data_IF_379161893305
#
_entry.id   IF_379161893305
#
_cell.length_a   1.000
_cell.length_b   1.000
_cell.length_c   1.000
_cell.angle_alpha   90.00
_cell.angle_beta   90.00
_cell.angle_gamma   90.00
#
_symmetry.space_group_name_H-M   'P 1'
#
loop_
_entity.id
_entity.type
_entity.pdbx_description
1 polymer ?
#
# COMPACT_ATOMS: atom_id res chain seq x y z
N UNK A 1 9.41 20.21 -9.28
CA UNK A 1 9.21 18.77 -10.05
C UNK A 1 7.68 18.30 -9.73
N UNK A 2 6.90 17.85 -10.92
CA UNK A 2 5.52 17.76 -10.55
C UNK A 2 5.71 15.92 -10.05
N UNK A 3 4.31 16.26 -9.43
CA UNK A 3 4.25 14.29 -9.33
C UNK A 3 3.86 12.96 -9.97
N UNK A 4 3.59 13.57 -11.01
CA UNK A 4 3.65 12.50 -12.25
C UNK A 4 5.14 12.28 -13.10
N UNK A 5 5.55 13.25 -12.68
CA UNK A 5 7.27 13.06 -13.38
C UNK A 5 8.22 11.91 -11.98
N UNK A 6 7.65 11.85 -10.93
CA UNK A 6 8.05 10.83 -10.07
C UNK A 6 7.20 9.23 -10.10
N UNK A 7 6.15 9.69 -10.24
CA UNK A 7 5.10 8.32 -10.81
C UNK A 7 5.65 7.70 -12.22
N UNK A 8 5.55 8.28 -12.85
CA UNK A 8 6.38 7.86 -14.30
C UNK A 8 7.72 7.19 -14.66
N UNK A 9 8.70 7.94 -13.85
CA UNK A 9 10.18 7.31 -13.49
C UNK A 9 10.33 6.16 -12.62
N UNK A 10 9.48 5.95 -11.64
CA UNK A 10 8.75 5.21 -10.58
C UNK A 10 8.38 4.26 -11.43
N UNK A 11 7.28 4.03 -12.27
CA UNK A 11 6.42 2.85 -13.47
C UNK A 11 7.60 2.15 -13.48
N UNK A 12 8.28 3.07 -14.56
CA UNK A 12 9.59 2.15 -15.62
C UNK A 12 10.57 1.88 -14.69
N UNK A 13 11.22 2.41 -13.49
CA UNK A 13 11.87 1.57 -12.39
C UNK A 13 11.77 0.21 -12.51
N UNK A 14 10.51 0.27 -11.72
CA UNK A 14 9.68 -1.13 -11.09
C UNK A 14 9.74 -1.97 -12.59
N UNK A 15 9.09 -1.51 -13.61
CA UNK A 15 9.26 -2.56 -14.94
C UNK A 15 10.77 -3.07 -15.64
N UNK A 16 11.58 -2.20 -15.41
CA UNK A 16 12.94 -2.20 -15.39
C UNK A 16 13.68 -3.79 -14.61
N UNK A 17 13.02 -3.74 -13.09
CA UNK A 17 13.70 -4.82 -12.44
C UNK A 17 12.72 -6.05 -12.51
N UNK A 18 11.76 -5.58 -13.71
CA UNK A 18 10.53 -7.26 -13.42
C UNK A 18 9.90 -7.01 -12.71
N UNK A 19 9.28 -5.81 -12.50
CA UNK A 19 7.82 -6.06 -11.43
C UNK A 19 6.85 -5.30 -12.09
N UNK A 20 5.93 -5.11 -11.53
CA UNK A 20 4.75 -4.63 -12.00
C UNK A 20 4.09 -3.92 -11.13
N UNK A 21 3.55 -2.56 -11.60
CA UNK A 21 2.80 -1.15 -10.84
C UNK A 21 1.74 -0.97 -11.31
N UNK A 22 0.40 -1.58 -10.84
CA UNK A 22 -0.40 -1.45 -11.08
C UNK A 22 -0.94 -0.05 -10.83
N UNK A 23 -2.19 1.13 -11.07
CA UNK A 23 -2.12 2.21 -10.90
C UNK A 23 -3.91 1.48 -9.53
N UNK A 24 -3.96 1.80 -8.94
CA UNK A 24 -5.09 1.76 -7.99
C UNK A 24 -6.06 2.75 -8.03
N UNK A 25 -7.76 2.12 -8.71
CA UNK A 25 -8.51 3.04 -8.39
C UNK A 25 -9.70 2.63 -7.60
N UNK A 26 -10.51 3.38 -7.12
CA UNK A 26 -11.54 3.05 -6.08
C UNK A 26 -12.59 3.94 -6.00
N UNK A 27 -13.44 3.30 -6.32
CA UNK A 27 -15.08 4.56 -6.14
C UNK A 27 -15.43 3.90 -4.89
N UNK A 28 -14.94 3.12 -3.53
CA UNK A 28 -15.88 2.61 -2.77
C UNK A 28 -14.71 2.86 -1.32
N UNK A 29 -13.35 2.99 -1.60
CA UNK A 29 -12.70 3.43 -0.95
C UNK A 29 -11.55 4.47 -1.13
N UNK A 30 -11.46 5.51 -0.27
CA UNK A 30 -10.78 6.61 -0.71
C UNK A 30 -9.76 6.66 0.08
N UNK A 31 -8.34 7.24 0.16
CA UNK A 31 -7.16 7.21 -0.07
C UNK A 31 -6.26 6.04 0.26
N UNK A 32 -6.55 5.22 -0.71
CA UNK A 32 -5.69 4.17 -1.16
C UNK A 32 -4.33 4.81 -1.73
N UNK A 33 -3.43 3.90 -1.86
CA UNK A 33 -2.28 4.50 -2.50
C UNK A 33 -2.32 4.48 -4.29
N UNK A 34 -1.45 4.73 -4.51
CA UNK A 34 -1.68 4.99 -6.07
C UNK A 34 -1.11 3.99 -6.79
N UNK A 35 -0.28 2.95 -6.21
CA UNK A 35 0.19 2.10 -6.77
C UNK A 35 0.41 0.65 -6.25
N UNK A 36 -0.53 -0.57 -6.45
CA UNK A 36 0.22 -1.99 -6.52
C UNK A 36 1.30 -2.25 -6.92
N UNK A 37 2.53 -2.75 -6.20
CA UNK A 37 3.18 -3.02 -6.71
C UNK A 37 3.83 -4.51 -5.94
N UNK A 38 4.37 -5.27 -7.68
CA UNK A 38 4.40 -6.87 -7.50
C UNK A 38 5.49 -7.20 -7.73
N UNK A 39 6.63 -8.04 -7.57
CA UNK A 39 7.34 -8.47 -7.59
C UNK A 39 7.39 -10.10 -7.44
N UNK A 40 8.02 -11.10 -7.76
CA UNK A 40 8.38 -12.04 -7.81
C UNK A 40 9.56 -12.40 -6.44
N UNK A 41 9.08 -13.57 -5.87
CA UNK A 41 8.14 -14.61 -5.93
C UNK A 41 7.02 -13.80 -4.47
N UNK A 42 5.72 -13.75 -5.16
CA UNK A 42 4.18 -13.02 -4.03
C UNK A 42 4.82 -11.83 -3.17
N UNK A 43 5.75 -11.01 -3.59
CA UNK A 43 5.94 -9.50 -3.17
C UNK A 43 4.66 -8.32 -3.34
N UNK A 44 4.08 -8.11 -2.04
CA UNK A 44 3.26 -6.89 -2.66
C UNK A 44 3.59 -5.76 -1.69
N UNK A 45 3.59 -4.64 -2.01
CA UNK A 45 3.82 -3.50 -1.60
C UNK A 45 2.53 -2.40 -1.99
N UNK A 46 2.47 -1.70 -1.15
CA UNK A 46 1.85 -0.32 -1.58
C UNK A 46 2.29 0.92 -1.67
N UNK A 47 2.34 2.17 -2.59
CA UNK A 47 3.43 2.86 -2.83
C UNK A 47 2.09 4.11 -3.33
N UNK A 48 2.30 5.16 -2.60
CA UNK A 48 2.02 6.75 -2.76
C UNK A 48 3.26 7.49 -3.44
N UNK A 49 2.31 8.25 -4.56
CA UNK A 49 3.46 8.98 -5.11
C UNK A 49 3.16 10.25 -4.73
N UNK A 50 4.57 11.00 -4.82
CA UNK A 50 3.83 12.72 -4.14
C UNK A 50 4.82 13.80 -4.88
N UNK A 51 4.32 14.69 -4.31
CA UNK A 51 5.62 16.10 -5.40
C UNK A 51 6.22 16.47 -4.13
N UNK A 52 7.70 16.26 -4.47
CA UNK A 52 8.70 16.97 -3.60
C UNK A 52 7.99 17.57 -2.01
N UNK A 53 7.96 17.68 -1.32
CA UNK A 53 7.96 18.16 0.01
C UNK A 53 6.36 18.00 0.41
N UNK A 54 5.49 17.27 -0.59
CA UNK A 54 4.04 16.88 -0.03
C UNK A 54 3.81 16.02 0.73
N UNK A 55 3.22 15.62 1.81
CA UNK A 55 3.09 14.81 2.76
C UNK A 55 1.52 13.82 2.72
N UNK A 56 1.57 12.73 2.23
CA UNK A 56 0.46 12.08 2.76
C UNK A 56 -0.64 12.80 3.66
N UNK A 57 -1.81 12.87 3.26
CA UNK A 57 -3.60 13.46 3.76
C UNK A 57 -3.64 12.27 4.66
N UNK A 58 -4.15 12.50 5.47
CA UNK A 58 -4.87 12.27 7.00
C UNK A 58 -5.45 10.78 6.65
N UNK A 59 -6.60 10.81 5.44
CA UNK A 59 -7.07 9.31 5.36
C UNK A 59 -6.04 8.59 4.42
N UNK A 60 -5.16 9.01 3.66
CA UNK A 60 -4.37 8.35 2.97
C UNK A 60 -3.21 7.49 4.34
N UNK A 61 -2.90 8.07 4.87
CA UNK A 61 -1.87 7.81 6.59
C UNK A 61 -2.89 6.62 7.20
N UNK A 62 -4.53 6.58 7.24
CA UNK A 62 -5.03 6.07 7.74
C UNK A 62 -4.91 4.39 7.26
N UNK A 63 -4.97 4.93 5.71
CA UNK A 63 -5.25 2.97 5.09
C UNK A 63 -3.55 2.63 5.14
N UNK A 64 -2.78 3.55 5.20
CA UNK A 64 -1.86 2.85 5.07
C UNK A 64 -1.58 1.87 6.64
N UNK A 65 -2.01 2.70 7.14
CA UNK A 65 -2.30 1.86 9.06
C UNK A 65 -2.73 0.46 8.67
N UNK A 66 -3.75 0.69 7.86
CA UNK A 66 -4.62 -0.85 7.51
C UNK A 66 -4.26 -1.81 6.88
N UNK A 67 -3.31 -0.84 5.84
CA UNK A 67 -2.99 -1.97 5.01
C UNK A 67 -1.63 -2.43 5.62
N UNK A 68 -0.51 -1.96 6.47
CA UNK A 68 0.34 -2.50 7.06
C UNK A 68 0.27 -3.14 8.53
N UNK A 69 -0.60 -3.20 9.04
CA UNK A 69 -1.29 -3.62 10.21
C UNK A 69 -1.88 -5.29 9.44
N UNK A 70 -2.16 -5.40 7.78
CA UNK A 70 -2.53 -6.51 7.51
C UNK A 70 -1.29 -7.19 6.76
N UNK A 71 -0.31 -6.72 7.22
CA UNK A 71 1.69 -6.95 6.88
C UNK A 71 1.71 -6.56 5.21
N UNK A 72 0.79 -5.86 5.09
CA UNK A 72 1.64 -5.53 3.64
C UNK A 72 2.55 -3.69 3.69
N UNK A 73 3.85 -3.83 3.70
CA UNK A 73 4.36 -2.61 3.28
C UNK A 73 3.59 -1.18 2.99
N UNK A 74 3.42 -0.07 2.95
CA UNK A 74 3.36 0.97 2.19
C UNK A 74 4.12 2.29 2.41
N UNK A 75 5.07 2.59 1.34
CA UNK A 75 5.64 3.87 1.14
C UNK A 75 5.70 4.57 0.29
N UNK A 76 6.43 5.96 0.33
CA UNK A 76 5.70 6.79 -0.01
C UNK A 76 7.22 7.53 -0.88
N UNK A 77 6.66 8.19 -1.94
CA UNK A 77 7.95 8.31 -3.05
C UNK A 77 7.61 9.60 -3.08
N UNK A 78 8.29 10.64 -3.14
CA UNK A 78 8.09 12.16 -3.41
C UNK A 78 9.59 12.80 -3.72
N UNK A 79 10.60 11.73 -4.21
CA UNK A 79 11.50 12.60 -4.61
C UNK A 79 12.30 11.11 -5.80
N UNK A 80 13.02 11.59 -6.95
CA UNK A 80 13.52 10.52 -7.76
C UNK A 80 14.54 9.84 -7.16
N UNK A 81 15.37 10.57 -6.05
CA UNK A 81 16.48 9.57 -5.51
C UNK A 81 15.79 8.55 -4.74
N UNK A 82 15.01 8.65 -4.20
CA UNK A 82 14.02 7.37 -3.67
C UNK A 82 13.73 6.38 -3.91
N UNK A 83 13.34 6.33 -5.93
CA UNK A 83 13.08 4.95 -6.30
C UNK A 83 14.13 3.69 -6.37
N UNK A 84 15.12 3.87 -6.60
CA UNK A 84 16.42 2.84 -6.66
C UNK A 84 16.40 1.96 -5.45
N UNK A 85 16.55 2.90 -4.02
CA UNK A 85 16.31 2.40 -2.85
C UNK A 85 15.22 1.40 -2.49
N UNK A 86 14.22 2.29 -2.96
CA UNK A 86 12.58 1.16 -2.90
C UNK A 86 13.00 0.00 -3.52
N UNK A 87 13.13 0.02 -4.66
CA UNK A 87 13.12 -1.04 -5.33
C UNK A 87 14.23 -2.13 -5.11
N UNK A 88 15.30 -1.19 -4.87
CA UNK A 88 16.02 -2.68 -4.21
C UNK A 88 16.01 -3.33 -2.54
N UNK A 89 15.08 -2.68 -1.71
CA UNK A 89 14.58 -2.89 -0.57
C UNK A 89 13.70 -4.00 -0.47
N UNK A 90 12.79 -3.87 -1.98
CA UNK A 90 11.61 -4.43 -2.42
C UNK A 90 12.15 -6.21 -2.47
N UNK A 91 13.04 -5.87 -3.58
CA UNK A 91 13.82 -7.53 -3.89
C UNK A 91 14.68 -7.86 -2.91
N UNK A 92 15.06 -7.34 -2.18
CA UNK A 92 15.63 -7.71 -1.19
C UNK A 92 15.05 -8.23 0.33
N UNK A 93 13.73 -7.85 0.33
CA UNK A 93 13.01 -8.15 1.44
C UNK A 93 11.79 -9.29 1.09
N UNK A 94 11.77 -10.51 2.46
CA UNK A 94 10.57 -11.58 2.44
C UNK A 94 9.46 -10.93 2.77
N UNK A 95 8.71 -11.79 2.20
CA UNK A 95 6.92 -11.19 3.05
C UNK A 95 6.63 -11.87 3.91
N UNK A 96 6.20 -11.14 4.97
CA UNK A 96 5.63 -11.93 5.95
C UNK A 96 7.20 -10.85 7.23
N UNK A 97 8.47 -10.76 7.01
CA UNK A 97 8.94 -10.01 7.66
C UNK A 97 9.34 -8.35 8.06
N UNK A 98 9.78 -7.83 8.68
CA UNK A 98 9.59 -6.24 8.90
C UNK A 98 10.52 -5.76 7.34
N UNK A 99 9.43 -4.87 6.85
CA UNK A 99 10.45 -4.08 5.85
C UNK A 99 10.92 -3.02 6.44
N UNK A 100 12.53 -3.05 5.55
CA UNK A 100 13.80 -1.65 6.12
C UNK A 100 13.03 -0.81 6.26
N UNK A 101 13.53 0.03 7.22
CA UNK A 101 13.73 1.29 7.81
C UNK A 101 13.87 2.44 7.01
N UNK A 102 13.31 3.53 7.13
CA UNK A 102 14.01 4.31 6.32
C UNK A 102 14.05 4.69 5.03
N UNK A 103 13.32 3.76 4.00
CA UNK A 103 12.79 3.44 2.45
C UNK A 103 11.53 4.62 1.99
N UNK A 104 11.79 5.63 1.47
CA UNK A 104 10.93 6.86 0.80
C UNK A 104 10.91 7.99 1.48
N UNK A 105 10.54 8.56 1.56
CA UNK A 105 9.99 9.97 2.24
C UNK A 105 9.36 9.20 3.50
N UNK A 106 9.60 10.12 5.25
CA UNK A 106 9.22 9.94 5.91
C UNK A 106 7.90 10.16 6.31
N UNK A 107 7.35 9.46 6.62
CA UNK A 107 5.57 9.44 7.06
C UNK A 107 5.52 9.81 8.47
N UNK A 108 4.54 10.96 8.79
CA UNK A 108 4.20 11.22 10.65
C UNK A 108 3.46 9.79 11.15
N UNK A 109 4.01 9.69 12.67
CA UNK A 109 3.42 8.23 12.86
C UNK A 109 1.66 8.86 13.04
N UNK A 110 0.90 7.58 13.21
CA UNK A 110 -0.51 8.04 13.21
C UNK A 110 -1.17 8.69 14.42
N UNK A 111 -0.45 8.37 15.18
CA UNK A 111 -1.29 8.98 16.43
C UNK A 111 -0.42 10.46 16.97
N UNK A 112 0.23 10.61 16.17
CA UNK A 112 0.25 12.56 15.89
C UNK A 112 -0.53 12.77 15.11
N UNK A 113 -0.78 12.03 13.87
CA UNK A 113 -1.77 12.61 12.47
C UNK A 113 -3.06 12.49 12.25
N UNK A 114 -3.80 11.15 13.31
CA UNK A 114 -5.33 10.70 12.70
C UNK A 114 -5.91 11.66 13.79
N UNK A 115 -6.93 12.19 13.48
CA UNK A 115 -7.66 12.60 14.71
C UNK A 115 -8.61 11.11 15.26
N UNK A 116 -9.20 11.14 16.24
CA UNK A 116 -10.18 10.36 17.29
C UNK A 116 -11.01 9.60 16.18
N UNK A 117 -11.83 11.19 15.37
CA UNK A 117 -12.72 10.34 14.87
C UNK A 117 -12.43 9.51 13.41
N UNK A 118 -11.13 9.95 13.36
CA UNK A 118 -10.33 8.91 12.17
C UNK A 118 -10.25 7.90 12.25
N UNK A 119 -9.98 7.38 13.69
CA UNK A 119 -9.74 6.11 14.38
C UNK A 119 -10.97 4.99 14.70
N UNK A 120 -11.53 5.43 14.66
CA UNK A 120 -12.55 4.76 15.19
C UNK A 120 -12.92 4.17 13.76
N UNK A 121 -12.83 4.27 12.41
CA UNK A 121 -13.54 3.66 11.26
C UNK A 121 -12.24 2.18 11.36
N UNK A 122 -11.09 1.95 11.74
CA UNK A 122 -10.09 0.86 12.12
C UNK A 122 -10.30 -0.45 12.71
N UNK A 123 -11.51 -0.59 13.82
CA UNK A 123 -12.13 -1.36 14.47
C UNK A 123 -12.79 -2.75 13.44
N UNK A 124 -13.89 -2.15 12.37
CA UNK A 124 -14.62 -2.86 12.10
C UNK A 124 -13.32 -3.70 10.97
N UNK A 125 -12.31 -2.99 10.10
CA UNK A 125 -11.59 -3.52 8.77
C UNK A 125 -10.77 -4.46 9.45
N UNK A 126 -10.26 -4.68 10.31
CA UNK A 126 -8.71 -5.53 10.61
C UNK A 126 -9.03 -6.88 11.76
N UNK A 127 -10.54 -7.40 11.95
CA UNK A 127 -10.76 -8.39 12.39
C UNK A 127 -10.58 -9.54 11.50
N UNK A 128 -10.03 -10.51 11.91
CA UNK A 128 -9.90 -11.69 11.01
C UNK A 128 -11.02 -12.28 10.65
N UNK A 129 -11.22 -12.85 9.62
CA UNK A 129 -12.64 -13.36 9.12
C UNK A 129 -12.58 -14.96 9.48
N UNK A 130 -13.41 -15.49 10.27
CA UNK A 130 -13.28 -16.73 10.64
C UNK A 130 -13.58 -17.85 9.25
N UNK A 131 -12.86 -18.14 9.33
CA UNK A 131 -12.75 -19.72 7.95
C UNK A 131 -14.28 -20.33 7.69
N UNK A 132 -14.91 -20.92 9.10
CA UNK A 132 -16.01 -21.38 8.64
C UNK A 132 -17.20 -20.00 7.68
N UNK A 133 -17.08 -18.62 8.06
CA UNK A 133 -18.09 -17.98 7.68
C UNK A 133 -17.21 -17.62 5.92
N UNK A 134 -16.31 -18.00 5.76
CA UNK A 134 -15.95 -18.20 4.16
C UNK A 134 -16.24 -19.32 3.49
N UNK A 135 -16.28 -20.57 4.34
CA UNK A 135 -17.05 -21.56 4.04
C UNK A 135 -18.03 -21.16 3.25
N UNK A 136 -19.39 -20.59 4.34
CA UNK A 136 -20.52 -20.43 4.01
C UNK A 136 -21.05 -19.36 2.80
N UNK A 137 -19.78 -18.54 2.80
CA UNK A 137 -19.87 -17.74 1.77
C UNK A 137 -19.59 -18.11 0.59
N UNK A 138 -19.03 -19.42 0.25
CA UNK A 138 -18.57 -19.85 -1.40
C UNK A 138 -19.57 -20.66 -1.61
N UNK A 139 -19.81 -21.79 -0.47
CA UNK A 139 -21.31 -22.57 -0.79
C UNK A 139 -22.50 -21.34 -1.25
N UNK A 140 -22.86 -20.64 -0.83
CA UNK A 140 -23.81 -19.64 -1.61
C UNK A 140 -23.48 -19.16 -2.75
N UNK A 141 -22.36 -18.66 -3.30
CA UNK A 141 -21.93 -18.63 -4.46
C UNK A 141 -22.28 -19.78 -5.50
N UNK A 142 -21.69 -20.80 -4.92
CA UNK A 142 -21.66 -22.06 -6.21
C UNK A 142 -23.47 -22.25 -5.90
N UNK A 143 -24.13 -22.13 -4.87
CA UNK A 143 -25.50 -22.20 -5.58
C UNK A 143 -26.07 -21.39 -6.45
N UNK A 144 -26.02 -20.59 -6.67
CA UNK A 144 -26.35 -19.40 -7.66
C UNK A 144 -25.75 -19.32 -9.11
N UNK A 145 -24.81 -20.52 -8.87
CA UNK A 145 -24.10 -21.03 -10.59
C UNK A 145 -24.88 -22.35 -10.88
N UNK A 146 -25.97 -22.82 -10.09
CA UNK A 146 -26.39 -24.09 -10.65
C UNK A 146 -28.04 -23.94 -11.62
#
# INVERSE_FOLDING_TARGET
MREYVVENEFVKAVKAAGGVAYKLTSQTANGLPDRLVLFFPAKTVFVELKAPGKMMRPLQRKRRYQLMKLGFPVLCIDKLQQIKPCINAILSWTPGEPFPEGIGAKIPDLEMAVLPSEMEDFGETLEPINPDDLIEFYEIEDGDDA
#
